data_IF_023304714710
#
_entry.id   IF_023304714710
#
_cell.length_a   1.000
_cell.length_b   1.000
_cell.length_c   1.000
_cell.angle_alpha   90.00
_cell.angle_beta   90.00
_cell.angle_gamma   90.00
#
_symmetry.space_group_name_H-M   'P 1'
#
loop_
_entity.id
_entity.type
_entity.pdbx_description
1 polymer ?
#
# COMPACT_ATOMS: atom_id res chain seq x y z
N UNK A 1 13.06 5.17 -11.23
CA UNK A 1 12.03 3.82 -11.96
C UNK A 1 10.72 3.84 -11.90
N UNK A 2 10.43 3.95 -13.23
CA UNK A 2 8.90 3.98 -13.49
C UNK A 2 7.63 3.49 -12.85
N UNK A 3 8.19 2.14 -11.90
CA UNK A 3 7.56 1.17 -11.56
C UNK A 3 8.10 1.09 -10.03
N UNK A 4 8.78 2.24 -9.46
CA UNK A 4 8.73 1.85 -8.32
C UNK A 4 7.91 2.27 -7.31
N UNK A 5 7.10 1.56 -5.95
CA UNK A 5 6.39 1.49 -4.99
C UNK A 5 6.67 3.30 -4.69
N UNK A 6 7.83 4.08 -4.43
CA UNK A 6 8.06 5.13 -3.98
C UNK A 6 7.25 6.37 -5.36
N UNK A 7 7.85 6.14 -6.36
CA UNK A 7 7.08 6.72 -7.22
C UNK A 7 6.00 7.08 -7.64
N UNK A 8 4.85 5.58 -7.04
CA UNK A 8 4.10 5.44 -7.01
C UNK A 8 3.27 6.08 -6.17
N UNK A 9 3.56 6.25 -4.99
CA UNK A 9 3.12 6.56 -3.54
C UNK A 9 2.91 8.20 -4.19
N UNK A 10 3.97 8.97 -4.51
CA UNK A 10 4.52 10.45 -4.48
C UNK A 10 3.12 10.27 -5.56
N UNK A 11 3.03 10.01 -6.15
CA UNK A 11 2.14 10.52 -7.54
C UNK A 11 0.59 10.24 -7.42
N UNK A 12 0.43 9.68 -6.54
CA UNK A 12 -1.34 8.92 -6.37
C UNK A 12 -1.90 8.63 -4.96
N UNK A 13 -0.93 9.26 -3.81
CA UNK A 13 -1.40 9.35 -2.30
C UNK A 13 -2.29 10.50 -2.14
N UNK A 14 -3.32 10.09 -1.96
CA UNK A 14 -4.35 11.19 -1.06
C UNK A 14 -4.45 11.43 0.09
N UNK A 15 -4.41 12.06 1.05
CA UNK A 15 -4.54 12.82 1.97
C UNK A 15 -5.55 13.81 2.44
N UNK A 16 -6.58 13.00 3.40
CA UNK A 16 -7.41 13.82 4.33
C UNK A 16 -7.38 14.36 5.69
N UNK A 17 -7.45 15.62 6.07
CA UNK A 17 -7.52 15.95 7.05
C UNK A 17 -8.75 15.25 7.82
N UNK A 18 -9.31 14.58 8.71
CA UNK A 18 -10.36 13.90 9.06
C UNK A 18 -11.20 14.56 9.71
N UNK A 19 -10.33 16.04 10.88
CA UNK A 19 -11.16 17.10 11.98
C UNK A 19 -11.01 18.64 11.34
N UNK A 20 -11.57 19.37 11.12
CA UNK A 20 -11.37 20.50 10.33
C UNK A 20 -10.25 21.38 10.94
N UNK A 21 -9.70 22.33 10.50
CA UNK A 21 -8.58 23.23 10.78
C UNK A 21 -9.03 23.69 11.83
N UNK A 22 -9.93 23.97 12.47
CA UNK A 22 -10.46 24.92 13.96
C UNK A 22 -9.67 24.29 14.89
N UNK A 23 -9.24 22.89 15.62
CA UNK A 23 -8.24 22.82 16.36
C UNK A 23 -6.97 22.36 15.83
N UNK A 24 -5.89 22.88 16.14
CA UNK A 24 -4.65 22.71 15.62
C UNK A 24 -3.67 21.69 16.34
N UNK A 25 -4.30 20.74 17.37
CA UNK A 25 -3.80 19.44 18.01
C UNK A 25 -4.34 18.58 17.25
N UNK A 26 -5.62 18.44 16.52
CA UNK A 26 -6.28 17.18 16.15
C UNK A 26 -5.96 17.49 14.81
N UNK A 27 -5.77 18.62 14.11
CA UNK A 27 -4.74 18.78 12.53
C UNK A 27 -3.92 18.03 12.73
N UNK A 28 -3.06 17.62 13.22
CA UNK A 28 -1.79 17.14 12.68
C UNK A 28 -1.54 15.37 13.38
N UNK A 29 -3.07 15.10 14.11
CA UNK A 29 -3.11 13.76 14.53
C UNK A 29 -4.03 13.06 14.05
N UNK A 30 -5.02 13.77 12.87
CA UNK A 30 -6.05 12.90 12.37
C UNK A 30 -6.42 13.59 11.00
N UNK A 31 -5.48 12.71 10.41
CA UNK A 31 -4.80 12.61 8.30
C UNK A 31 -5.66 10.97 8.22
N UNK A 32 -5.73 11.18 6.92
CA UNK A 32 -6.56 9.57 6.21
C UNK A 32 -5.60 9.69 5.28
N UNK A 33 -4.66 8.83 4.71
CA UNK A 33 -4.07 8.25 3.85
C UNK A 33 -4.80 7.04 2.51
N UNK A 34 -4.75 7.39 1.77
CA UNK A 34 -5.16 6.24 0.87
C UNK A 34 -4.36 6.48 -0.59
N UNK A 35 -3.96 5.00 -1.27
CA UNK A 35 -3.87 4.98 -2.48
C UNK A 35 -4.87 3.96 -3.21
N UNK A 36 -4.77 4.15 -4.63
CA UNK A 36 -5.42 2.70 -5.20
C UNK A 36 -4.92 1.84 -5.45
N UNK A 37 -5.83 0.52 -5.46
CA UNK A 37 -5.32 -0.48 -5.00
C UNK A 37 -4.47 -0.64 -6.43
N UNK A 38 -3.12 -1.80 -6.54
CA UNK A 38 -2.14 -1.74 -7.72
C UNK A 38 -2.54 -3.18 -8.62
N UNK A 39 -2.53 -2.79 -9.43
CA UNK A 39 -2.78 -3.73 -10.71
C UNK A 39 -1.43 -4.06 -11.36
N UNK A 40 -0.89 -5.00 -11.37
CA UNK A 40 0.42 -5.14 -12.11
C UNK A 40 0.04 -5.94 -13.52
N UNK A 41 0.54 -5.71 -14.50
CA UNK A 41 0.40 -6.18 -15.49
C UNK A 41 -0.28 -7.36 -16.17
N UNK A 42 0.46 -8.77 -15.18
CA UNK A 42 -0.26 -9.99 -15.34
C UNK A 42 -1.37 -9.99 -14.35
N UNK A 43 -1.89 -8.96 -14.42
CA UNK A 43 -3.57 -8.98 -13.38
C UNK A 43 -3.30 -9.22 -11.89
N UNK A 44 -1.60 -9.15 -11.18
CA UNK A 44 -2.08 -9.26 -9.70
C UNK A 44 -2.32 -8.43 -8.96
N UNK A 45 -2.90 -7.69 -8.43
CA UNK A 45 -3.03 -6.86 -7.11
C UNK A 45 -3.22 -7.14 -6.13
N UNK A 46 -2.90 -6.02 -5.38
CA UNK A 46 -2.64 -6.03 -3.71
C UNK A 46 -2.78 -4.01 -3.80
N UNK A 47 -3.38 -4.01 -2.20
CA UNK A 47 -3.13 -2.65 -1.73
C UNK A 47 -1.99 -2.27 -0.99
N UNK A 48 -1.11 -0.95 -1.68
CA UNK A 48 -0.31 -1.10 -0.65
C UNK A 48 -0.80 0.75 -0.28
N UNK A 49 -0.44 0.56 1.26
CA UNK A 49 -0.90 2.36 1.94
C UNK A 49 0.44 2.51 2.85
N UNK A 50 0.16 3.74 2.96
CA UNK A 50 1.00 4.33 3.98
C UNK A 50 0.44 5.68 4.71
N UNK A 51 0.92 5.59 5.76
CA UNK A 51 0.36 6.95 6.65
C UNK A 51 0.35 6.63 8.22
N UNK A 52 -0.45 7.94 9.11
CA UNK A 52 0.00 7.16 10.56
C UNK A 52 -0.95 6.52 10.88
N UNK A 53 -2.06 6.09 10.39
CA UNK A 53 -3.10 4.48 11.24
C UNK A 53 -2.12 3.37 10.36
N UNK A 54 -1.02 3.35 9.82
CA UNK A 54 -1.19 2.42 9.03
C UNK A 54 0.80 1.76 8.91
N UNK A 55 0.62 0.60 9.09
CA UNK A 55 1.83 -0.66 9.16
C UNK A 55 3.41 0.12 8.30
N UNK A 56 3.22 1.42 8.23
CA UNK A 56 4.72 1.82 7.22
C UNK A 56 5.65 2.86 8.00
N UNK A 57 7.13 2.77 7.31
CA UNK A 57 8.08 3.45 7.76
C UNK A 57 8.66 4.38 7.00
N UNK A 58 8.12 5.85 7.08
CA UNK A 58 7.40 6.29 8.54
C UNK A 58 6.37 5.75 9.03
N UNK A 59 5.93 6.10 9.82
CA UNK A 59 4.12 6.01 10.46
C UNK A 59 3.69 7.42 10.29
N UNK A 60 3.94 7.96 9.09
CA UNK A 60 3.23 9.58 9.10
C UNK A 60 3.15 9.47 7.30
N UNK A 61 2.29 10.58 6.73
CA UNK A 61 2.45 11.13 5.85
C UNK A 61 3.88 12.01 5.20
N UNK A 62 4.58 11.12 4.36
CA UNK A 62 6.21 11.46 3.98
C UNK A 62 6.20 11.27 2.57
N UNK A 63 7.44 11.92 1.99
CA UNK A 63 7.97 12.01 0.84
C UNK A 63 8.37 10.64 0.22
N UNK A 64 9.02 10.30 1.31
CA UNK A 64 9.61 8.83 0.90
C UNK A 64 9.10 7.60 2.11
N UNK A 65 9.49 6.45 1.92
CA UNK A 65 8.87 5.30 2.77
C UNK A 65 10.31 3.75 2.42
N UNK A 66 10.76 3.54 3.64
CA UNK A 66 11.40 2.50 3.41
C UNK A 66 10.36 1.11 3.72
N UNK A 67 9.56 1.23 4.40
CA UNK A 67 8.48 0.19 4.65
C UNK A 67 6.58 0.31 4.36
N UNK A 68 6.39 -0.10 3.92
CA UNK A 68 4.72 0.25 3.24
C UNK A 68 3.81 -1.05 3.94
N UNK A 69 3.09 -0.89 4.35
CA UNK A 69 1.90 -1.73 4.25
C UNK A 69 1.15 -2.56 3.29
N UNK A 70 0.99 -3.82 3.18
CA UNK A 70 0.34 -4.34 2.15
C UNK A 70 -0.40 -4.74 2.38
N UNK A 71 -2.01 -4.81 1.69
CA UNK A 71 -2.87 -5.71 1.74
C UNK A 71 -3.97 -6.72 0.95
N UNK A 72 -4.33 -7.90 1.05
CA UNK A 72 -5.37 -8.19 0.24
C UNK A 72 -4.55 -8.42 -0.77
N UNK A 73 -3.11 -9.15 -1.19
CA UNK A 73 -3.17 -9.73 -2.58
C UNK A 73 -3.89 -10.81 -3.53
N UNK A 74 -4.14 -10.66 -4.45
CA UNK A 74 -5.49 -11.41 -5.56
C UNK A 74 -4.42 -13.39 -5.33
N UNK A 75 -3.69 -13.14 -5.03
CA UNK A 75 -3.22 -14.61 -4.74
C UNK A 75 -1.86 -14.07 -3.48
N UNK A 76 -1.63 -15.73 -3.10
CA UNK A 76 -0.38 -15.80 -2.60
C UNK A 76 0.94 -15.54 -3.07
N UNK A 77 1.72 -14.26 -2.50
CA UNK A 77 2.42 -13.74 -2.75
C UNK A 77 3.80 -14.36 -2.04
N UNK A 78 4.92 -15.53 -2.11
CA UNK A 78 6.09 -15.96 -1.46
C UNK A 78 6.70 -14.79 -1.28
N UNK A 79 7.31 -13.80 -1.93
CA UNK A 79 8.05 -13.08 -1.74
C UNK A 79 7.73 -11.91 -0.09
N UNK A 80 6.48 -11.93 0.16
CA UNK A 80 5.81 -11.41 1.45
C UNK A 80 5.50 -11.56 2.67
N UNK A 81 5.54 -13.16 2.22
CA UNK A 81 4.61 -14.02 3.19
C UNK A 81 5.34 -13.96 4.56
N UNK A 82 6.34 -13.83 4.86
CA UNK A 82 7.04 -13.40 6.15
C UNK A 82 6.48 -12.10 6.95
N UNK A 83 5.94 -11.30 6.26
CA UNK A 83 5.24 -10.11 6.78
C UNK A 83 4.09 -9.87 7.36
N UNK A 84 3.66 -11.36 6.55
CA UNK A 84 2.15 -11.88 6.82
C UNK A 84 1.37 -11.57 8.03
N UNK A 85 0.85 -10.75 9.04
CA UNK A 85 -0.19 -10.70 10.08
C UNK A 85 -0.37 -12.18 10.36
N UNK A 86 -1.06 -12.98 9.80
CA UNK A 86 -1.66 -14.38 9.86
C UNK A 86 -0.85 -15.53 9.42
N UNK A 87 0.43 -14.95 9.91
CA UNK A 87 1.80 -16.28 9.29
C UNK A 87 1.76 -17.28 10.23
N UNK A 88 1.22 -17.55 11.44
CA UNK A 88 1.27 -18.54 12.17
C UNK A 88 0.00 -19.04 12.74
N UNK A 89 -1.12 -18.89 12.24
CA UNK A 89 -2.18 -19.71 11.59
C UNK A 89 -2.07 -20.81 11.11
N UNK A 90 -3.00 -21.94 11.96
CA UNK A 90 -3.02 -23.29 11.02
C UNK A 90 -2.78 -23.21 9.86
N UNK A 91 -3.71 -22.28 9.00
CA UNK A 91 -4.27 -22.65 7.84
C UNK A 91 -4.56 -21.49 7.17
N UNK A 92 -3.14 -20.33 7.06
CA UNK A 92 -3.57 -18.78 6.40
C UNK A 92 -3.75 -18.60 5.28
N UNK A 93 -4.82 -17.62 4.92
CA UNK A 93 -5.67 -17.39 3.71
C UNK A 93 -3.81 -16.18 3.56
N UNK A 94 -3.23 -16.33 2.93
CA UNK A 94 -2.65 -15.45 2.34
C UNK A 94 -3.26 -13.89 1.57
N UNK A 95 -4.31 -14.50 1.12
CA UNK A 95 -4.98 -13.39 0.42
C UNK A 95 -6.03 -12.26 0.72
N UNK A 96 -6.28 -12.68 2.22
CA UNK A 96 -7.58 -12.34 3.21
C UNK A 96 -6.58 -11.69 4.59
N UNK A 97 -5.54 -10.92 4.57
CA UNK A 97 -4.44 -10.87 5.51
C UNK A 97 -3.67 -9.42 5.28
N UNK A 98 -3.37 -8.67 6.37
CA UNK A 98 -2.47 -7.51 6.09
C UNK A 98 -0.48 -8.04 6.04
N UNK A 99 -0.05 -7.29 5.75
CA UNK A 99 1.42 -7.60 5.43
C UNK A 99 2.27 -6.49 6.24
N UNK A 100 2.80 -6.50 7.67
CA UNK A 100 3.12 -4.80 8.27
C UNK A 100 4.41 -4.94 7.82
N UNK A 101 5.08 -3.94 7.66
CA UNK A 101 6.44 -3.34 7.45
C UNK A 101 7.00 -3.79 6.37
N UNK A 102 6.61 -3.91 5.42
CA UNK A 102 7.35 -4.86 4.28
C UNK A 102 8.25 -3.94 3.56
N UNK A 103 9.64 -4.30 3.04
CA UNK A 103 10.19 -3.08 2.75
C UNK A 103 10.35 -2.87 1.38
N UNK A 104 10.37 -1.84 1.21
CA UNK A 104 9.86 -1.14 -0.04
C UNK A 104 10.67 -1.73 -1.15
N UNK A 105 12.27 -2.21 -0.66
CA UNK A 105 12.87 -2.89 -1.50
C UNK A 105 11.91 -4.36 -2.00
N UNK A 106 11.31 -4.87 -0.80
CA UNK A 106 11.00 -5.80 -1.82
C UNK A 106 9.27 -5.93 -2.29
N UNK A 107 8.78 -4.94 -1.56
CA UNK A 107 7.69 -4.50 -2.65
C UNK A 107 8.00 -4.33 -4.44
N UNK A 108 9.24 -3.89 -4.46
CA UNK A 108 10.05 -3.51 -5.95
C UNK A 108 10.11 -4.88 -6.53
N UNK A 109 10.51 -5.86 -5.41
CA UNK A 109 10.40 -7.01 -6.63
C UNK A 109 9.10 -7.94 -6.89
N UNK A 110 8.27 -7.94 -5.71
CA UNK A 110 7.06 -7.95 -6.18
C UNK A 110 6.24 -7.69 -7.66
N UNK A 111 6.71 -6.47 -7.73
CA UNK A 111 6.19 -5.10 -9.16
C UNK A 111 7.22 -5.59 -10.22
N UNK A 112 8.05 -5.87 -10.23
CA UNK A 112 8.88 -6.62 -10.96
C UNK A 112 8.39 -7.72 -11.35
N UNK A 113 8.62 -9.01 -10.28
CA UNK A 113 8.08 -10.18 -10.63
C UNK A 113 6.77 -10.07 -12.00
N UNK A 114 6.14 -9.29 -11.58
CA UNK A 114 4.18 -9.61 -12.26
C UNK A 114 4.63 -8.48 -13.21
N UNK A 115 5.52 -8.11 -13.76
CA UNK A 115 5.38 -7.04 -14.89
C UNK A 115 5.39 -5.98 -14.90
N UNK A 116 5.69 -5.02 -13.53
CA UNK A 116 5.32 -3.60 -13.44
C UNK A 116 3.82 -3.14 -13.17
N UNK A 117 3.79 -2.46 -12.81
CA UNK A 117 2.38 -1.10 -12.48
C UNK A 117 1.78 -1.25 -14.34
N UNK A 118 0.36 -1.78 -14.37
CA UNK A 118 -0.65 -1.43 -14.61
C UNK A 118 -1.44 0.43 -14.79
N UNK A 119 -0.57 1.36 -14.93
CA UNK A 119 -1.34 2.38 -14.28
C UNK A 119 -2.55 2.49 -14.47
N UNK A 120 -2.97 2.24 -16.15
CA UNK A 120 -4.37 2.52 -16.70
C UNK A 120 -5.30 1.71 -15.89
N UNK A 121 -4.74 0.56 -16.05
CA UNK A 121 -5.83 -0.36 -14.97
C UNK A 121 -6.36 0.21 -13.82
N UNK A 122 -5.00 0.48 -13.17
CA UNK A 122 -4.88 1.18 -11.74
C UNK A 122 -5.93 1.82 -11.28
N UNK A 123 -6.26 3.23 -12.34
CA UNK A 123 -6.82 4.25 -12.22
C UNK A 123 -7.80 4.11 -12.50
N UNK A 124 -8.65 3.51 -13.59
CA UNK A 124 -9.50 2.54 -14.04
C UNK A 124 -10.13 2.48 -12.99
N UNK A 125 -10.13 1.46 -12.36
CA UNK A 125 -10.40 0.63 -11.55
C UNK A 125 -10.86 1.21 -10.00
N UNK A 126 -9.60 2.58 -9.52
CA UNK A 126 -9.75 3.61 -8.73
C UNK A 126 -10.93 4.49 -8.84
N UNK A 127 -11.33 4.57 -10.11
CA UNK A 127 -12.32 5.71 -10.37
C UNK A 127 -13.84 4.90 -10.30
N UNK A 128 -13.23 3.47 -10.67
CA UNK A 128 -15.39 2.80 -10.80
C UNK A 128 -15.65 2.91 -9.32
N UNK A 129 -14.77 2.79 -8.29
CA UNK A 129 -15.04 2.29 -7.00
C UNK A 129 -14.73 3.74 -5.56
N UNK A 130 -14.26 4.84 -6.62
CA UNK A 130 -14.34 6.07 -5.69
C UNK A 130 -15.62 6.96 -6.13
#
# INVERSE_FOLDING_TARGET
MKNSINGFIKNHLKVKVLYGNKDPLMKHMMTSSRLPHIVCSDGFEMSVQVGSHLYSTPKKVAKRYSAVEIGFPSEHEPLIEKWAENLFEDTPDFTDTVYSYVPVKVVNQVLKKHGGIDLTETLRRYKEVA
#
